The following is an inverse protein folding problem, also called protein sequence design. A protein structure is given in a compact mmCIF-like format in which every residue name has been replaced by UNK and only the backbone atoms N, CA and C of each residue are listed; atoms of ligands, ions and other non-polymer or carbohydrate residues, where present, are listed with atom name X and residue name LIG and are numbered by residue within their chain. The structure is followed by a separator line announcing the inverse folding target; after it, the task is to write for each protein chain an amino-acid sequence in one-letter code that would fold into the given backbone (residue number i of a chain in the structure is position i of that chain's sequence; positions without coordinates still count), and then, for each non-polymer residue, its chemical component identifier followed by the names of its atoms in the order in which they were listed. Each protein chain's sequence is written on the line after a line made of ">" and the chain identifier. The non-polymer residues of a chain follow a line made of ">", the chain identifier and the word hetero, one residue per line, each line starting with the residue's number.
data_IF_146241139095
#
_entry.id   IF_146241139095
#
_cell.length_a   1.000
_cell.length_b   1.000
_cell.length_c   1.000
_cell.angle_alpha   90.00
_cell.angle_beta   90.00
_cell.angle_gamma   90.00
#
_symmetry.space_group_name_H-M   'P 1'
#
loop_
_entity.id
_entity.type
_entity.pdbx_description
1 polymer ?
#
# COMPACT_ATOMS: atom_id res chain seq x y z
N UNK A 1 -2.83 35.41 -8.14
CA UNK A 1 -2.08 34.34 -9.47
C UNK A 1 -1.81 32.83 -7.97
N UNK A 2 -3.58 32.61 -7.75
CA UNK A 2 -3.43 31.53 -7.63
C UNK A 2 -3.41 29.81 -8.23
N UNK A 3 -2.35 29.19 -8.11
CA UNK A 3 -2.41 28.01 -8.20
C UNK A 3 -2.32 27.51 -6.88
N UNK A 4 -3.85 27.21 -6.53
CA UNK A 4 -4.05 26.55 -6.00
C UNK A 4 -3.59 24.93 -5.69
N UNK A 5 -2.75 24.27 -4.82
CA UNK A 5 -2.24 23.12 -5.01
C UNK A 5 -3.41 22.23 -4.87
N UNK A 6 -3.64 21.68 -5.96
CA UNK A 6 -4.95 21.03 -5.32
C UNK A 6 -5.03 19.89 -4.72
N UNK A 7 -5.46 19.69 -3.48
CA UNK A 7 -5.34 19.07 -2.67
C UNK A 7 -5.70 17.45 -2.82
N UNK A 8 -4.78 16.64 -2.17
CA UNK A 8 -4.93 15.33 -3.19
C UNK A 8 -6.23 14.84 -2.98
N UNK A 9 -6.89 14.23 -3.62
CA UNK A 9 -8.30 13.89 -3.19
C UNK A 9 -7.41 12.37 -2.66
N UNK A 10 -8.47 11.89 -1.52
CA UNK A 10 -8.51 10.67 -0.89
C UNK A 10 -8.45 9.78 -1.92
N UNK A 11 -7.73 8.54 -1.51
CA UNK A 11 -7.27 7.68 -2.25
C UNK A 11 -6.79 7.67 -3.98
N UNK A 12 -6.60 8.69 -4.00
CA UNK A 12 -5.77 9.09 -5.61
C UNK A 12 -4.19 9.49 -5.55
N UNK A 13 -3.13 8.71 -5.03
CA UNK A 13 -2.03 9.04 -4.94
C UNK A 13 -2.03 10.68 -3.79
N UNK A 14 -2.26 9.83 -2.52
CA UNK A 14 -2.28 11.10 -1.70
C UNK A 14 -1.31 9.94 -0.52
N UNK A 15 -0.42 10.88 -0.03
CA UNK A 15 1.09 10.41 1.02
C UNK A 15 0.75 11.03 2.15
N UNK A 16 1.10 9.98 2.61
CA UNK A 16 1.14 10.26 4.23
C UNK A 16 2.27 9.88 5.06
N UNK A 17 3.30 10.72 5.59
CA UNK A 17 4.12 10.20 6.32
C UNK A 17 3.71 10.04 7.89
N UNK A 18 4.06 8.56 8.44
CA UNK A 18 4.00 8.10 9.45
C UNK A 18 4.69 8.16 10.70
N UNK A 19 4.78 8.54 11.98
CA UNK A 19 5.51 8.44 12.84
C UNK A 19 6.74 7.47 13.05
N UNK A 20 6.71 6.16 12.49
CA UNK A 20 7.02 5.10 12.69
C UNK A 20 7.96 5.46 11.21
N UNK A 21 8.03 6.88 10.41
CA UNK A 21 9.09 6.31 9.29
C UNK A 21 8.37 5.95 8.03
N UNK A 22 7.19 5.25 8.17
CA UNK A 22 6.56 5.06 7.13
C UNK A 22 5.94 6.03 5.75
N UNK A 23 6.19 5.91 4.60
CA UNK A 23 5.96 6.51 3.64
C UNK A 23 4.68 6.13 3.23
N UNK A 24 3.25 6.25 3.39
CA UNK A 24 2.07 5.52 2.94
C UNK A 24 1.52 6.35 1.84
N UNK A 25 1.30 6.03 0.46
CA UNK A 25 0.68 5.82 -0.26
C UNK A 25 -0.47 5.39 -0.81
N UNK A 26 -1.61 6.29 -0.52
CA UNK A 26 -3.03 6.20 -0.25
C UNK A 26 -3.54 6.09 -2.26
N UNK A 27 -3.23 5.26 -3.02
CA UNK A 27 -4.02 5.10 -4.32
C UNK A 27 -5.10 3.76 -4.31
N UNK A 28 -6.13 3.82 -3.29
CA UNK A 28 -6.76 3.45 -2.96
C UNK A 28 -8.19 3.11 -4.09
N UNK A 29 -8.54 4.68 -4.45
CA UNK A 29 -9.88 4.84 -5.34
C UNK A 29 -10.64 3.90 -6.36
N UNK A 30 -9.36 3.44 -7.03
CA UNK A 30 -9.50 2.35 -8.02
C UNK A 30 -8.75 1.68 -8.52
N UNK A 31 -8.46 1.00 -9.65
CA UNK A 31 -7.19 0.39 -9.85
C UNK A 31 -7.60 -0.37 -11.24
N UNK A 32 -7.04 -0.26 -12.42
CA UNK A 32 -7.39 -1.08 -13.73
C UNK A 32 -5.92 -1.58 -13.69
N UNK A 33 -5.21 -2.19 -15.23
CA UNK A 33 -4.09 -2.82 -15.52
C UNK A 33 -3.10 -1.72 -15.88
N UNK A 34 -3.65 -0.55 -16.36
CA UNK A 34 -3.02 0.66 -17.15
C UNK A 34 -2.54 1.62 -15.68
N UNK A 35 -3.47 1.72 -14.93
CA UNK A 35 -3.07 2.25 -13.56
C UNK A 35 -2.37 1.82 -12.40
N UNK A 36 -2.52 0.48 -12.37
CA UNK A 36 -1.65 -0.69 -11.28
C UNK A 36 -0.13 -0.44 -12.54
N UNK A 37 0.13 -0.88 -13.42
CA UNK A 37 1.30 -0.85 -14.10
C UNK A 37 2.33 0.53 -13.71
N UNK A 38 1.24 1.88 -14.04
CA UNK A 38 2.22 3.36 -13.83
C UNK A 38 2.48 3.11 -12.44
N UNK A 39 1.63 3.15 -11.41
CA UNK A 39 2.19 3.01 -10.03
C UNK A 39 3.04 2.30 -9.48
N UNK A 40 3.00 0.93 -10.07
CA UNK A 40 4.42 0.06 -9.56
C UNK A 40 5.54 0.67 -10.34
N UNK A 41 5.52 1.07 -11.30
CA UNK A 41 6.55 2.05 -11.48
C UNK A 41 7.13 2.95 -10.77
N UNK A 42 6.12 4.04 -10.63
CA UNK A 42 6.00 5.66 -9.86
C UNK A 42 7.19 4.62 -7.99
N UNK A 43 6.45 3.46 -7.50
CA UNK A 43 6.59 2.86 -6.31
C UNK A 43 8.36 2.82 -6.96
N UNK A 44 8.63 1.67 -7.78
CA UNK A 44 9.31 1.39 -7.82
C UNK A 44 10.90 2.25 -8.62
N UNK A 45 10.43 3.75 -8.27
CA UNK A 45 11.43 4.91 -8.85
C UNK A 45 11.42 5.62 -7.74
N UNK A 46 10.51 5.39 -6.75
CA UNK A 46 10.61 6.72 -5.48
C UNK A 46 11.62 5.99 -4.29
N UNK A 47 12.19 5.13 -4.46
CA UNK A 47 13.40 4.43 -3.61
C UNK A 47 14.47 5.48 -4.34
N UNK A 48 14.93 5.74 -2.51
CA UNK A 48 16.17 6.85 -2.37
C UNK A 48 17.74 6.53 -3.30
N UNK A 49 18.39 7.50 -4.19
CA UNK A 49 19.38 7.22 -4.29
C UNK A 49 20.55 6.81 -3.89
N UNK A 50 20.11 6.67 -2.50
CA UNK A 50 21.12 6.23 -0.98
C UNK A 50 20.60 4.67 -0.69
N UNK A 51 19.63 4.13 -1.45
CA UNK A 51 19.44 2.52 -0.65
C UNK A 51 18.62 2.98 0.44
N UNK A 52 18.08 1.55 0.94
CA UNK A 52 17.53 1.56 2.08
C UNK A 52 16.23 1.61 2.08
N UNK A 53 15.46 2.14 1.43
CA UNK A 53 13.78 1.60 1.02
C UNK A 53 13.47 0.98 0.85
N UNK A 54 12.49 0.28 1.81
CA UNK A 54 12.13 -1.18 1.47
C UNK A 54 10.39 -0.99 1.10
N UNK A 55 10.10 -1.06 -0.11
CA UNK A 55 9.01 -0.84 -0.68
C UNK A 55 8.21 -2.21 -1.26
N UNK A 56 6.61 -1.79 -0.88
CA UNK A 56 5.32 -2.47 -0.68
C UNK A 56 4.15 -1.68 -1.38
N UNK A 57 4.11 -3.42 -2.47
CA UNK A 57 2.84 -3.13 -3.08
C UNK A 57 1.81 -3.87 -1.99
N UNK A 58 1.00 -3.10 -1.50
CA UNK A 58 -0.76 -3.59 -1.11
C UNK A 58 -2.20 -3.53 -2.20
N UNK A 59 -2.11 -5.16 -2.53
CA UNK A 59 -3.28 -5.00 -4.09
C UNK A 59 -4.31 -5.06 -3.71
N UNK A 60 -5.65 -4.72 -3.56
CA UNK A 60 -6.81 -5.40 -3.59
C UNK A 60 -7.16 -5.74 -5.24
N UNK A 61 -8.15 -6.44 -5.10
CA UNK A 61 -8.79 -7.26 -6.44
C UNK A 61 -8.82 -5.71 -7.84
N UNK A 62 -8.54 -6.33 -8.34
CA UNK A 62 -9.07 -4.81 -9.90
C UNK A 62 -10.34 -6.11 -10.37
N UNK A 63 -11.63 -5.48 -10.21
CA UNK A 63 -13.03 -5.82 -11.33
C UNK A 63 -13.05 -5.30 -12.41
N UNK A 64 -13.67 -6.14 -13.13
CA UNK A 64 -14.19 -5.97 -14.27
C UNK A 64 -13.74 -6.29 -15.39
N UNK A 65 -12.49 -6.73 -15.36
CA UNK A 65 -11.71 -7.17 -16.37
C UNK A 65 -11.91 -8.71 -17.45
N UNK A 66 -13.55 -9.35 -16.82
CA UNK A 66 -13.69 -10.30 -17.86
C UNK A 66 -13.13 -11.57 -17.59
N UNK A 67 -12.65 -12.01 -18.65
CA UNK A 67 -12.09 -13.21 -18.59
C UNK A 67 -10.71 -13.15 -18.40
N UNK A 68 -10.10 -11.86 -18.61
CA UNK A 68 -8.67 -11.67 -18.22
C UNK A 68 -8.56 -11.60 -16.68
N UNK A 69 -9.02 -11.53 -15.84
CA UNK A 69 -9.22 -11.12 -14.32
C UNK A 69 -7.63 -12.05 -13.79
N UNK A 70 -7.68 -13.22 -14.07
CA UNK A 70 -6.70 -13.96 -13.62
C UNK A 70 -5.40 -13.98 -14.88
N UNK A 71 -4.71 -13.72 -15.80
CA UNK A 71 -4.05 -13.26 -16.55
C UNK A 71 -3.42 -11.82 -16.02
N UNK A 72 -4.11 -11.06 -15.78
CA UNK A 72 -4.13 -9.87 -15.77
C UNK A 72 -3.22 -9.61 -13.79
N UNK A 73 -3.67 -10.37 -13.07
CA UNK A 73 -3.12 -10.12 -11.67
C UNK A 73 -2.08 -10.59 -11.87
N UNK A 74 -2.08 -11.71 -12.70
CA UNK A 74 -1.16 -12.99 -12.28
C UNK A 74 0.28 -11.85 -13.25
N UNK A 75 0.23 -11.40 -14.60
CA UNK A 75 1.18 -10.17 -14.62
C UNK A 75 1.31 -9.25 -13.77
N UNK A 76 0.66 -8.31 -13.18
CA UNK A 76 0.57 -7.33 -12.10
C UNK A 76 1.42 -7.67 -11.01
N UNK A 77 1.46 -9.03 -10.56
CA UNK A 77 2.90 -9.39 -9.79
C UNK A 77 4.23 -9.74 -10.33
N UNK A 78 4.23 -10.65 -11.55
CA UNK A 78 5.45 -10.38 -12.39
C UNK A 78 6.34 -9.44 -12.93
N UNK A 79 5.43 -8.41 -13.04
CA UNK A 79 5.98 -7.15 -12.92
C UNK A 79 6.11 -5.92 -12.04
N UNK A 80 5.42 -6.49 -11.21
CA UNK A 80 5.84 -5.72 -9.59
C UNK A 80 7.19 -6.20 -8.99
N UNK A 81 7.15 -8.02 -9.28
CA UNK A 81 8.64 -8.40 -9.05
C UNK A 81 9.45 -7.95 -10.11
N UNK A 82 9.44 -7.91 -11.09
CA UNK A 82 11.02 -7.66 -12.49
C UNK A 82 10.97 -5.83 -12.02
N UNK A 83 10.40 -5.18 -11.33
CA UNK A 83 10.14 -3.62 -11.29
C UNK A 83 10.98 -3.55 -10.21
N UNK A 84 11.49 -4.41 -9.34
CA UNK A 84 12.58 -4.29 -7.92
C UNK A 84 11.66 -4.10 -6.45
N UNK A 85 10.23 -4.31 -6.76
CA UNK A 85 9.60 -4.20 -5.66
C UNK A 85 9.75 -5.64 -4.19
N UNK A 86 10.05 -5.18 -3.03
CA UNK A 86 10.30 -5.90 -2.48
C UNK A 86 9.18 -7.11 -1.77
N UNK A 87 8.35 -6.10 -1.21
CA UNK A 87 7.08 -7.38 -1.15
C UNK A 87 5.61 -6.92 -1.58
N UNK A 88 4.74 -8.21 -1.83
CA UNK A 88 3.56 -7.62 -2.23
C UNK A 88 2.32 -8.40 -1.39
N UNK A 89 2.08 -7.51 -0.61
CA UNK A 89 0.65 -8.00 0.22
C UNK A 89 -0.58 -8.09 -0.54
N UNK A 90 -1.65 -9.25 -1.02
CA UNK A 90 -2.95 -9.23 -2.18
C UNK A 90 -3.98 -9.64 -0.97
N UNK A 91 -5.09 -8.65 -1.48
CA UNK A 91 -6.16 -8.93 -0.66
C UNK A 91 -6.99 -9.12 -1.86
N UNK A 92 -8.03 -10.49 -1.56
CA UNK A 92 -8.86 -10.97 -1.99
C UNK A 92 -8.82 -12.32 -3.22
N UNK A 93 -9.52 -12.69 -3.83
CA UNK A 93 -9.54 -14.19 -4.50
C UNK A 93 -9.31 -13.96 -6.15
N UNK A 94 -9.09 -12.86 -6.13
CA UNK A 94 -8.45 -12.73 -7.95
C UNK A 94 -6.87 -12.51 -7.48
N UNK A 95 -6.47 -11.22 -6.55
CA UNK A 95 -5.22 -10.55 -6.10
C UNK A 95 -4.55 -12.13 -5.86
N UNK A 96 -5.24 -13.25 -5.47
CA UNK A 96 -4.13 -14.47 -5.21
C UNK A 96 -3.09 -14.70 -6.26
N UNK A 97 -4.00 -14.57 -7.76
CA UNK A 97 -2.99 -14.65 -9.09
C UNK A 97 -1.58 -13.76 -8.72
N UNK A 98 -1.62 -12.47 -8.16
CA UNK A 98 -0.69 -11.70 -8.28
C UNK A 98 0.47 -12.06 -7.55
N UNK A 99 0.11 -12.41 -5.94
CA UNK A 99 1.24 -13.16 -5.33
C UNK A 99 1.41 -13.86 -6.44
N UNK A 100 1.12 -15.03 -6.48
CA UNK A 100 1.72 -16.09 -6.72
C UNK A 100 2.51 -15.74 -7.99
N UNK A 101 2.00 -15.19 -9.20
CA UNK A 101 3.05 -14.12 -10.37
C UNK A 101 4.37 -13.13 -9.57
N UNK A 102 4.58 -12.53 -8.14
CA UNK A 102 5.24 -12.18 -7.42
C UNK A 102 5.82 -13.16 -7.16
N UNK A 103 5.67 -14.51 -7.01
CA UNK A 103 6.53 -15.24 -5.90
C UNK A 103 6.88 -14.87 -4.26
N UNK A 104 8.41 -14.94 -3.90
CA UNK A 104 8.62 -14.58 -2.83
C UNK A 104 8.84 -13.07 -2.73
N UNK A 105 8.36 -12.98 -1.11
CA UNK A 105 8.25 -12.10 -0.95
C UNK A 105 6.28 -11.38 -0.75
N UNK A 106 5.60 -12.22 -1.81
CA UNK A 106 4.25 -12.32 -1.58
C UNK A 106 3.63 -12.83 -0.20
N UNK A 107 2.27 -12.27 0.01
CA UNK A 107 1.46 -12.98 1.07
C UNK A 107 0.20 -12.63 0.24
N UNK A 108 -0.90 -13.86 0.63
CA UNK A 108 -2.45 -13.75 0.20
C UNK A 108 -3.23 -13.43 1.12
N UNK A 109 -4.26 -12.62 1.49
CA UNK A 109 -4.95 -12.35 2.74
C UNK A 109 -6.64 -12.59 1.87
N UNK A 110 -7.75 -13.20 3.34
CA UNK A 110 -9.06 -13.19 2.79
C UNK A 110 -9.76 -12.08 3.33
N UNK A 111 -9.20 -11.41 4.10
CA UNK A 111 -9.94 -10.08 5.26
C UNK A 111 -8.96 -8.82 5.15
N UNK A 112 -9.40 -7.93 5.39
CA UNK A 112 -8.82 -6.72 5.45
C UNK A 112 -8.42 -6.73 6.60
N UNK A 113 -8.71 -7.27 7.89
CA UNK A 113 -8.56 -7.60 8.90
C UNK A 113 -7.04 -8.59 9.55
N UNK A 114 -6.70 -9.03 8.25
CA UNK A 114 -5.89 -9.92 9.00
C UNK A 114 -4.49 -8.91 7.58
N UNK A 115 -4.89 -8.64 6.86
CA UNK A 115 -3.80 -7.96 6.06
C UNK A 115 -3.60 -6.60 6.59
N UNK A 116 -4.23 -6.14 7.50
CA UNK A 116 -3.77 -4.73 8.10
C UNK A 116 -3.24 -5.24 9.44
N UNK A 117 -3.59 -6.36 9.96
CA UNK A 117 -2.77 -6.78 11.28
C UNK A 117 -0.82 -7.59 11.01
N UNK A 118 -1.17 -7.85 9.26
CA UNK A 118 0.02 -8.27 8.95
C UNK A 118 1.03 -6.95 8.75
N UNK A 119 0.48 -6.34 8.00
CA UNK A 119 1.20 -4.65 7.65
C UNK A 119 1.92 -4.14 9.26
N UNK A 120 0.46 -3.71 9.86
CA UNK A 120 0.75 -3.14 11.70
C UNK A 120 2.30 -3.85 11.77
N UNK A 121 2.06 -5.31 12.04
CA UNK A 121 3.16 -5.80 12.61
C UNK A 121 4.90 -5.41 11.65
N UNK A 122 4.75 -5.20 11.01
CA UNK A 122 5.52 -4.66 9.86
C UNK A 122 6.20 -3.33 9.97
N UNK A 123 5.21 -2.45 10.41
CA UNK A 123 5.41 -1.22 9.94
C UNK A 123 6.84 -1.07 10.19
N UNK A 124 7.70 0.04 10.19
CA UNK A 124 9.37 0.68 10.28
C UNK A 124 9.68 1.84 9.47
N UNK A 125 10.37 2.37 9.89
CA UNK A 125 11.16 3.33 8.97
C UNK A 125 12.26 2.75 7.72
N UNK A 126 12.18 3.42 6.74
CA UNK A 126 12.72 3.00 5.44
C UNK A 126 11.71 2.34 4.31
N UNK A 127 10.06 2.23 5.20
CA UNK A 127 9.29 1.73 4.17
C UNK A 127 8.31 2.30 3.50
N UNK A 128 8.01 2.29 2.29
CA UNK A 128 7.19 2.72 1.06
C UNK A 128 6.21 1.85 1.04
N UNK A 129 4.54 2.07 1.27
CA UNK A 129 3.66 1.29 1.23
C UNK A 129 3.12 1.93 0.12
N UNK A 130 2.38 1.54 -0.84
CA UNK A 130 1.23 2.09 -1.85
C UNK A 130 0.08 0.57 -1.84
N UNK A 131 -1.00 1.51 -1.47
CA UNK A 131 -2.38 0.69 -1.50
C UNK A 131 -3.20 0.91 -2.60
N UNK A 132 -3.79 0.11 -3.54
CA UNK A 132 -4.66 0.34 -4.47
C UNK A 132 -5.56 -1.16 -4.71
N UNK A 133 -6.51 -0.55 -5.19
CA UNK A 133 -7.06 -2.10 -5.87
C UNK A 133 -8.89 -1.16 -6.58
N UNK A 134 -9.71 -1.88 -6.86
CA UNK A 134 -10.39 -2.02 -7.26
C UNK A 134 -11.45 -1.29 -6.44
N UNK A 135 -12.53 -0.34 -6.62
CA UNK A 135 -13.24 0.35 -5.60
C UNK A 135 -14.48 -0.55 -4.90
N UNK A 136 -14.77 -1.79 -5.38
CA UNK A 136 -14.97 -2.78 -4.73
C UNK A 136 -14.35 -3.67 -3.72
N UNK A 137 -13.18 -3.78 -3.89
CA UNK A 137 -12.17 -4.24 -2.97
C UNK A 137 -11.97 -3.48 -1.23
N UNK A 138 -12.56 -2.11 -1.32
CA UNK A 138 -12.38 -1.51 0.02
C UNK A 138 -10.85 -1.55 0.33
N UNK A 139 -9.79 -1.33 -0.70
CA UNK A 139 -9.04 -0.66 0.16
C UNK A 139 -8.43 0.53 1.01
N UNK A 140 -9.00 1.28 0.60
CA UNK A 140 -9.26 2.76 1.43
C UNK A 140 -9.24 2.05 3.08
N UNK A 141 -10.16 1.05 3.00
CA UNK A 141 -9.94 0.38 4.87
C UNK A 141 -8.58 0.45 5.58
N UNK A 142 -7.78 -0.65 4.90
CA UNK A 142 -6.49 -0.63 4.86
C UNK A 142 -5.67 0.96 5.46
N UNK A 143 -5.98 1.86 4.30
CA UNK A 143 -5.24 3.17 4.94
C UNK A 143 -5.83 3.59 6.08
N UNK A 144 -6.78 3.68 6.35
CA UNK A 144 -7.98 3.99 7.36
C UNK A 144 -7.35 4.09 8.90
N UNK A 145 -7.11 2.00 8.70
CA UNK A 145 -6.78 1.15 9.88
C UNK A 145 -5.14 1.84 10.09
N UNK A 146 -4.52 1.71 9.47
CA UNK A 146 -3.12 1.97 9.18
C UNK A 146 -2.48 3.55 10.06
N UNK A 147 -3.29 4.27 9.38
CA UNK A 147 -3.48 5.96 10.14
C UNK A 147 -4.21 5.51 11.72
N UNK A 148 -5.06 4.50 11.63
CA UNK A 148 -5.42 5.16 12.78
C UNK A 148 -4.72 4.27 14.25
N UNK A 149 -3.92 3.54 13.60
CA UNK A 149 -2.75 2.97 14.33
C UNK A 149 -2.09 4.13 14.63
N UNK A 150 -1.25 4.65 13.48
CA UNK A 150 -0.28 5.60 13.87
C UNK A 150 -1.12 6.63 15.13
N UNK A 151 -1.76 7.33 14.62
CA UNK A 151 -2.35 8.28 15.91
C UNK A 151 -3.11 7.63 16.82
N UNK A 152 -3.11 6.39 17.33
CA UNK A 152 -3.16 5.82 18.43
C UNK A 152 -1.78 5.65 19.25
N UNK A 153 -0.45 5.35 18.54
CA UNK A 153 1.23 5.39 19.20
C UNK A 153 1.31 6.59 19.42
N UNK A 154 0.65 8.00 18.52
CA UNK A 154 0.95 8.85 18.71
C UNK A 154 0.87 9.45 19.91
N UNK A 155 -0.69 9.26 20.30
CA UNK A 155 -1.30 9.42 21.97
C UNK A 155 -0.66 8.52 22.51
N UNK A 156 -0.02 7.49 22.87
CA UNK A 156 0.39 6.68 23.84
C UNK A 156 2.41 7.28 24.06
N UNK A 157 2.59 7.56 22.80
CA UNK A 157 4.09 8.54 23.26
C UNK A 157 3.83 9.79 24.02
N UNK A 158 2.96 10.65 23.47
CA UNK A 158 2.48 11.65 24.23
C UNK A 158 2.11 11.30 25.78
N UNK A 159 1.05 10.28 26.25
CA UNK A 159 0.96 9.90 27.35
C UNK A 159 2.35 9.71 28.34
N UNK A 160 2.79 8.77 28.30
CA UNK A 160 4.36 8.30 28.58
C UNK A 160 5.34 9.29 28.76
N UNK A 161 5.38 10.41 28.06
CA UNK A 161 6.48 11.38 27.98
C UNK A 161 5.85 12.49 29.12
N UNK A 162 4.45 12.23 29.46
CA UNK A 162 3.54 13.05 30.16
C UNK A 162 3.79 12.63 31.98
N UNK A 163 4.07 11.18 32.27
CA UNK A 163 4.61 10.59 32.86
C UNK A 163 5.68 10.34 33.42
N UNK A 164 6.65 10.56 32.59
CA UNK A 164 8.20 11.19 32.76
C UNK A 164 8.47 12.50 33.21
N UNK A 165 8.00 13.25 32.88
CA UNK A 165 8.36 14.49 33.35
C UNK A 165 7.50 15.29 34.62
N UNK A 166 6.66 14.29 35.45
CA UNK A 166 6.35 14.85 36.29
C UNK A 166 7.39 13.86 37.79
#
# INVERSE_FOLDING_TARGET
>A
DGLDAAQPVAGRLASHHLRSGVVLVDDSYNANPGSLDAAIEALAASTSANGGDETWLVLGDMRELGADERPMHLHAGRHAKAAGIAHLYALGPLSAAAAEGFGDGARHFNTHAELAEALIARLGAGMRVLVKGSRGSAMDSIVKQLLQHDAANARLAKARGEVDAA
#
